data_IF_492587672425
#
_entry.id   IF_492587672425
#
_cell.length_a   1.000
_cell.length_b   1.000
_cell.length_c   1.000
_cell.angle_alpha   90.00
_cell.angle_beta   90.00
_cell.angle_gamma   90.00
#
_symmetry.space_group_name_H-M   'P 1'
#
loop_
_entity.id
_entity.type
_entity.pdbx_description
1 polymer ?
#
# COMPACT_ATOMS: atom_id res chain seq x y z
N UNK A 1 4.49 -13.13 22.77
CA UNK A 1 4.41 -13.65 21.58
C UNK A 1 5.59 -13.47 21.04
N UNK A 2 5.86 -14.44 19.93
CA UNK A 2 7.34 -14.67 19.31
C UNK A 2 7.71 -13.47 18.12
N UNK A 3 8.47 -12.65 17.99
CA UNK A 3 8.42 -11.17 17.67
C UNK A 3 8.67 -11.35 16.38
N UNK A 4 7.19 -11.18 15.44
CA UNK A 4 6.69 -11.28 14.37
C UNK A 4 7.92 -10.74 12.92
N UNK A 5 8.29 -9.71 13.71
CA UNK A 5 9.58 -8.95 12.87
C UNK A 5 10.94 -9.03 13.32
N UNK A 6 11.98 -8.80 12.24
CA UNK A 6 13.36 -8.44 12.62
C UNK A 6 13.03 -6.94 12.02
N UNK A 7 14.20 -5.99 12.95
CA UNK A 7 14.12 -4.77 12.64
C UNK A 7 15.79 -4.81 12.82
N UNK A 8 16.30 -4.14 11.04
CA UNK A 8 17.41 -3.63 10.77
C UNK A 8 17.44 -2.04 10.92
N UNK A 9 18.17 -1.29 12.24
CA UNK A 9 18.35 -0.09 12.61
C UNK A 9 19.64 0.20 11.58
N UNK A 10 19.66 1.76 11.06
CA UNK A 10 20.21 2.22 10.68
C UNK A 10 20.53 4.05 11.20
N UNK A 11 22.05 4.15 11.16
CA UNK A 11 22.21 5.27 11.76
C UNK A 11 21.57 6.29 10.99
N UNK A 12 22.45 7.88 11.16
CA UNK A 12 21.90 9.16 10.36
C UNK A 12 22.86 8.87 8.82
N UNK A 13 24.19 8.34 9.21
CA UNK A 13 25.22 8.04 8.33
C UNK A 13 24.93 6.92 7.11
N UNK A 14 24.32 5.84 7.34
CA UNK A 14 24.08 5.06 7.06
C UNK A 14 22.37 4.92 6.09
N UNK A 15 21.88 6.27 6.92
CA UNK A 15 20.53 5.89 6.00
C UNK A 15 20.53 7.00 4.87
N UNK A 16 21.62 7.95 4.97
CA UNK A 16 21.75 8.44 4.05
C UNK A 16 22.45 8.24 3.08
N UNK A 17 23.71 7.60 3.22
CA UNK A 17 24.48 6.62 1.86
C UNK A 17 23.06 5.54 0.98
N UNK A 18 22.43 4.99 1.87
CA UNK A 18 21.05 4.11 1.69
C UNK A 18 20.37 5.06 1.03
N UNK A 19 19.87 6.12 1.19
CA UNK A 19 18.89 7.21 0.43
C UNK A 19 19.55 7.94 -0.45
N UNK A 20 20.66 7.62 -0.60
CA UNK A 20 21.61 8.71 -1.75
C UNK A 20 21.55 7.30 -2.91
N UNK A 21 22.06 6.30 -2.81
CA UNK A 21 21.81 5.01 -3.68
C UNK A 21 20.58 5.11 -3.86
N UNK A 22 19.40 4.91 -3.45
CA UNK A 22 17.73 4.58 -3.69
C UNK A 22 17.81 5.56 -4.63
N UNK A 23 17.90 7.00 -4.41
CA UNK A 23 17.11 8.28 -5.82
C UNK A 23 17.89 7.95 -6.88
N UNK A 24 19.43 7.80 -7.06
CA UNK A 24 20.30 7.69 -8.19
C UNK A 24 19.86 6.38 -8.88
N UNK A 25 19.54 5.11 -8.01
CA UNK A 25 19.36 3.65 -8.68
C UNK A 25 18.37 3.96 -10.27
N UNK A 26 19.32 3.23 -10.99
CA UNK A 26 17.99 3.11 -12.47
C UNK A 26 16.80 2.22 -11.73
N UNK A 27 16.07 2.79 -12.84
CA UNK A 27 14.53 2.12 -12.53
C UNK A 27 14.21 1.29 -13.93
N UNK A 28 12.98 0.29 -14.06
CA UNK A 28 12.95 -0.34 -15.08
C UNK A 28 12.33 0.23 -16.10
N UNK A 29 12.44 0.26 -17.48
CA UNK A 29 11.34 0.80 -18.24
C UNK A 29 9.81 0.98 -18.19
N UNK A 30 9.26 1.77 -18.37
CA UNK A 30 7.83 2.20 -17.93
C UNK A 30 7.60 1.31 -19.02
N UNK A 31 6.45 1.05 -19.71
CA UNK A 31 5.64 0.82 -20.54
C UNK A 31 4.86 2.12 -21.17
N UNK A 32 4.92 2.70 -22.72
CA UNK A 32 4.56 3.44 -23.24
C UNK A 32 3.19 4.08 -23.01
N UNK A 33 2.09 3.19 -22.58
CA UNK A 33 0.99 3.18 -22.14
C UNK A 33 0.52 3.55 -20.67
N UNK A 34 2.10 3.57 -19.93
CA UNK A 34 2.05 3.59 -18.39
C UNK A 34 2.32 5.02 -18.03
N UNK A 35 1.31 5.46 -17.30
CA UNK A 35 1.07 7.26 -16.64
C UNK A 35 2.18 6.50 -15.13
N UNK A 36 2.68 7.29 -14.62
CA UNK A 36 3.51 7.54 -13.64
C UNK A 36 2.68 8.11 -12.50
N UNK A 37 1.68 7.08 -12.27
CA UNK A 37 0.15 7.12 -11.31
C UNK A 37 0.28 6.23 -10.38
N UNK A 38 1.24 6.84 -8.83
CA UNK A 38 1.15 5.63 -7.80
C UNK A 38 -0.56 5.64 -6.51
N UNK A 39 -0.49 4.54 -6.76
CA UNK A 39 -1.71 4.96 -5.45
C UNK A 39 -0.92 4.92 -4.07
N UNK A 40 -1.20 5.85 -3.38
CA UNK A 40 -0.47 6.43 -2.16
C UNK A 40 -0.52 5.02 -1.05
N UNK A 41 -0.97 4.30 -0.89
CA UNK A 41 -0.95 2.91 -0.13
C UNK A 41 0.56 1.64 -0.88
N UNK A 42 0.72 1.86 -2.05
CA UNK A 42 1.77 1.17 -3.04
C UNK A 42 2.64 1.68 -3.95
N UNK A 43 2.72 3.18 -2.71
CA UNK A 43 4.03 4.33 -3.72
C UNK A 43 5.25 3.40 -3.82
N UNK A 44 6.59 2.74 -4.58
CA UNK A 44 7.66 2.25 -4.81
C UNK A 44 8.39 3.19 -4.05
N UNK A 45 9.29 2.45 -3.18
CA UNK A 45 10.66 3.08 -2.28
C UNK A 45 11.39 3.92 -2.88
N UNK A 46 11.51 4.01 -4.13
CA UNK A 46 12.43 5.05 -4.34
C UNK A 46 11.47 6.83 -4.89
N UNK A 47 10.31 6.26 -5.27
CA UNK A 47 9.08 7.38 -6.13
C UNK A 47 8.99 8.20 -4.02
N UNK A 48 9.05 7.80 -3.10
CA UNK A 48 8.68 7.77 -1.93
C UNK A 48 10.31 8.58 -1.63
N UNK A 49 11.29 8.34 -1.75
CA UNK A 49 12.30 8.78 -1.36
C UNK A 49 12.30 10.32 -2.23
N UNK A 50 12.14 10.46 -3.54
CA UNK A 50 12.29 11.05 -3.95
C UNK A 50 11.02 12.45 -4.15
N UNK A 51 10.59 11.76 -3.70
CA UNK A 51 9.13 13.50 -2.67
C UNK A 51 10.43 13.61 -1.74
N UNK A 52 11.52 13.54 -1.04
CA UNK A 52 11.92 13.57 -0.05
C UNK A 52 12.26 12.77 1.15
N UNK A 53 13.89 12.95 1.56
CA UNK A 53 14.41 11.84 2.63
C UNK A 53 13.64 11.54 4.09
N UNK A 54 12.76 12.91 4.53
CA UNK A 54 11.81 12.80 5.58
C UNK A 54 10.56 11.55 5.11
N UNK A 55 10.23 11.43 4.20
CA UNK A 55 8.94 10.80 3.66
C UNK A 55 9.06 9.34 3.93
N UNK A 56 10.68 8.61 3.57
CA UNK A 56 10.78 7.66 4.19
C UNK A 56 10.62 7.38 5.69
N UNK A 57 11.09 8.18 6.86
CA UNK A 57 11.18 8.67 8.09
C UNK A 57 9.78 8.31 8.73
N UNK A 58 8.67 8.91 8.02
CA UNK A 58 7.33 8.93 8.23
C UNK A 58 6.60 7.60 7.93
N UNK A 59 7.21 7.10 6.87
CA UNK A 59 6.59 5.44 5.87
C UNK A 59 7.17 4.73 6.57
N UNK A 60 7.90 3.85 5.51
CA UNK A 60 8.71 2.29 5.75
C UNK A 60 9.53 2.46 6.71
N UNK A 61 10.10 3.55 6.49
CA UNK A 61 11.61 3.57 7.75
C UNK A 61 11.07 3.85 9.15
N UNK A 62 10.06 4.27 9.44
CA UNK A 62 9.80 4.95 10.50
C UNK A 62 10.40 4.06 11.97
N UNK A 63 11.43 4.75 12.59
CA UNK A 63 11.99 4.27 13.75
C UNK A 63 10.91 4.49 15.05
N UNK A 64 9.89 5.07 15.31
CA UNK A 64 9.10 5.61 16.25
C UNK A 64 9.08 3.81 17.54
N UNK A 65 8.95 4.43 18.12
CA UNK A 65 8.96 2.73 19.29
C UNK A 65 9.94 1.76 19.62
N UNK A 66 10.78 2.11 18.63
CA UNK A 66 11.74 1.26 18.49
C UNK A 66 13.17 1.74 19.18
N UNK A 67 13.77 0.79 19.58
CA UNK A 67 15.46 0.96 20.34
C UNK A 67 16.44 0.58 19.94
N UNK A 68 17.23 0.34 19.93
CA UNK A 68 18.49 -0.47 19.71
C UNK A 68 18.71 -1.58 21.17
N UNK A 69 18.39 -2.61 20.63
CA UNK A 69 18.95 -3.83 21.76
C UNK A 69 20.21 -3.18 22.33
N UNK A 70 20.13 -3.93 24.03
CA UNK A 70 20.91 -3.54 24.89
C UNK A 70 22.23 -4.21 24.13
N UNK A 71 22.66 -5.07 23.96
CA UNK A 71 23.79 -5.83 23.31
C UNK A 71 24.12 -5.36 21.89
N UNK A 72 23.49 -4.55 20.94
CA UNK A 72 23.69 -3.75 19.80
C UNK A 72 24.89 -3.16 19.95
N UNK A 73 26.04 -3.83 19.03
CA UNK A 73 27.46 -3.11 18.65
C UNK A 73 27.56 -2.45 17.49
N UNK A 74 27.03 -2.36 16.76
CA UNK A 74 26.64 -1.58 15.52
C UNK A 74 26.91 -0.05 15.49
N UNK A 75 27.08 0.59 14.50
CA UNK A 75 26.84 1.99 14.42
C UNK A 75 25.54 2.71 14.94
N UNK A 76 25.95 3.82 15.66
CA UNK A 76 25.24 4.70 16.69
C UNK A 76 25.09 6.15 16.53
N UNK A 77 24.16 6.68 16.74
CA UNK A 77 24.30 7.95 16.44
C UNK A 77 24.30 9.08 17.80
N UNK A 78 25.86 9.14 18.00
CA UNK A 78 25.99 9.28 19.75
C UNK A 78 25.40 8.81 20.43
N UNK A 79 25.27 9.27 21.57
CA UNK A 79 24.02 8.35 23.02
C UNK A 79 22.54 8.18 22.47
N UNK A 80 22.16 8.36 21.28
CA UNK A 80 20.52 8.21 20.80
C UNK A 80 20.27 6.58 21.48
N UNK A 81 19.69 6.55 21.91
CA UNK A 81 18.52 5.25 22.13
C UNK A 81 17.66 4.31 20.90
N UNK A 82 17.63 5.46 20.00
CA UNK A 82 16.26 4.71 19.06
C UNK A 82 17.22 5.25 17.49
N UNK A 83 16.88 4.41 16.72
CA UNK A 83 18.02 4.17 15.59
C UNK A 83 16.96 5.56 14.62
N UNK A 84 17.94 6.31 13.83
CA UNK A 84 17.54 7.38 12.92
C UNK A 84 16.47 6.68 11.99
N UNK A 85 16.49 5.75 11.65
CA UNK A 85 15.69 5.01 10.22
C UNK A 85 15.89 3.32 10.99
N UNK A 86 14.85 2.41 10.57
CA UNK A 86 14.66 1.16 10.42
C UNK A 86 13.87 0.57 9.47
N UNK A 87 14.73 -0.41 9.14
CA UNK A 87 14.07 -1.21 8.12
C UNK A 87 13.26 -2.61 8.53
N UNK A 88 12.34 -3.04 8.11
CA UNK A 88 11.48 -4.31 8.55
C UNK A 88 11.55 -5.31 8.19
N UNK A 89 11.79 -6.61 8.19
CA UNK A 89 12.06 -7.73 7.66
C UNK A 89 10.45 -8.48 8.49
N UNK A 90 9.87 -9.10 7.49
CA UNK A 90 8.49 -10.08 8.05
C UNK A 90 8.98 -11.02 7.61
N UNK A 91 8.96 -12.38 8.80
CA UNK A 91 9.37 -13.54 8.18
C UNK A 91 7.70 -14.49 7.34
N UNK A 92 8.39 -14.83 5.74
CA UNK A 92 7.51 -14.88 4.84
C UNK A 92 7.20 -16.70 4.99
N UNK A 93 7.99 -17.29 5.74
CA UNK A 93 7.91 -18.71 6.33
C UNK A 93 7.79 -19.33 7.41
N UNK A 94 7.38 -20.78 7.48
CA UNK A 94 7.23 -21.33 9.05
C UNK A 94 8.87 -21.24 9.06
N UNK A 95 9.63 -21.94 8.79
CA UNK A 95 11.06 -22.28 8.61
C UNK A 95 11.63 -20.85 9.03
N UNK A 96 11.54 -19.93 8.79
CA UNK A 96 12.02 -18.49 8.96
C UNK A 96 13.25 -18.64 8.50
N UNK A 97 13.27 -19.08 7.16
CA UNK A 97 14.47 -18.69 6.04
C UNK A 97 14.44 -17.77 5.01
N UNK A 98 13.26 -17.27 5.05
CA UNK A 98 12.75 -16.34 4.08
C UNK A 98 11.62 -15.04 4.61
N UNK A 99 11.96 -13.86 4.64
CA UNK A 99 11.66 -12.73 4.70
C UNK A 99 11.30 -11.68 3.70
N UNK A 100 10.42 -10.58 3.99
CA UNK A 100 9.99 -9.63 3.23
C UNK A 100 10.68 -8.68 4.02
N UNK A 101 11.20 -7.63 3.23
CA UNK A 101 11.36 -6.55 3.46
C UNK A 101 9.79 -5.40 3.17
N UNK A 102 9.56 -4.95 4.25
CA UNK A 102 8.35 -4.02 4.50
C UNK A 102 7.72 -2.74 3.94
N UNK A 103 7.15 -2.85 2.92
CA UNK A 103 7.22 -1.34 2.83
C UNK A 103 8.02 -1.05 1.37
N UNK A 104 8.42 -2.16 0.97
CA UNK A 104 9.65 -1.73 -0.53
C UNK A 104 9.06 -2.47 -1.64
N UNK A 105 7.77 -1.68 -2.37
CA UNK A 105 7.55 -1.64 -3.25
C UNK A 105 8.86 -1.02 -4.19
N UNK A 106 9.17 -1.54 -5.12
CA UNK A 106 9.81 -1.27 -6.16
C UNK A 106 9.63 -1.61 -7.74
N UNK A 107 10.31 -0.26 -8.55
CA UNK A 107 10.58 -0.39 -9.83
C UNK A 107 11.86 -0.43 -10.32
N UNK A 108 12.84 -0.38 -9.16
CA UNK A 108 14.01 -0.75 -9.73
C UNK A 108 14.37 -1.55 -10.34
N UNK A 109 15.49 -1.88 -11.73
CA UNK A 109 16.10 -2.49 -12.21
C UNK A 109 17.03 -3.87 -10.98
N UNK A 110 16.61 -5.30 -11.31
CA UNK A 110 16.99 -6.19 -10.64
C UNK A 110 18.59 -6.34 -9.62
N UNK A 111 19.11 -5.77 -10.41
CA UNK A 111 20.69 -5.00 -9.93
C UNK A 111 20.60 -4.28 -9.21
N UNK A 112 19.72 -3.11 -9.47
CA UNK A 112 19.62 -1.95 -8.17
C UNK A 112 19.10 -2.83 -7.27
N UNK A 113 17.95 -3.44 -6.99
CA UNK A 113 17.67 -3.96 -6.16
C UNK A 113 18.28 -4.37 -5.04
N UNK A 114 19.25 -5.43 -5.81
CA UNK A 114 20.29 -6.09 -5.47
C UNK A 114 21.39 -5.17 -4.66
N UNK A 115 22.16 -4.12 -5.40
CA UNK A 115 22.83 -3.37 -4.87
C UNK A 115 23.01 -2.27 -3.63
N UNK A 116 21.28 -1.43 -3.70
CA UNK A 116 20.81 -0.70 -2.57
C UNK A 116 20.50 -1.19 -1.61
N UNK A 117 19.83 -2.43 -1.65
CA UNK A 117 19.12 -3.15 -0.67
C UNK A 117 19.86 -4.13 0.05
N UNK A 118 20.92 -4.56 -0.43
CA UNK A 118 22.02 -4.91 0.05
C UNK A 118 23.23 -3.99 1.50
N UNK A 119 22.71 -2.30 0.82
CA UNK A 119 23.13 -1.57 2.07
C UNK A 119 22.94 -1.77 3.11
N UNK A 120 21.53 -2.24 3.36
CA UNK A 120 20.38 -2.49 4.74
C UNK A 120 21.70 -3.09 5.85
N UNK A 121 21.69 -2.64 6.95
CA UNK A 121 22.63 -3.16 8.22
C UNK A 121 21.67 -4.66 8.16
N UNK A 122 23.16 -5.55 8.17
CA UNK A 122 22.25 -7.37 7.93
C UNK A 122 22.14 -8.01 7.15
N UNK A 123 21.91 -7.07 5.84
CA UNK A 123 21.28 -7.51 4.02
C UNK A 123 22.26 -7.49 3.31
N UNK A 124 23.88 -7.16 3.70
CA UNK A 124 24.90 -7.21 3.08
C UNK A 124 24.77 -8.32 2.45
N UNK A 125 25.05 -9.64 3.08
CA UNK A 125 24.92 -10.93 2.34
C UNK A 125 23.66 -11.38 1.65
N UNK A 126 22.80 -10.68 1.52
CA UNK A 126 21.55 -11.23 1.24
C UNK A 126 21.35 -11.58 -0.02
N UNK A 127 20.91 -13.24 -0.02
CA UNK A 127 20.09 -14.08 -1.43
C UNK A 127 18.58 -13.07 -1.79
N UNK A 128 18.52 -12.99 -2.46
CA UNK A 128 17.20 -12.44 -3.09
C UNK A 128 17.02 -13.53 -4.17
N UNK A 129 16.02 -14.28 -3.44
CA UNK A 129 14.98 -15.62 -4.09
C UNK A 129 13.78 -14.99 -4.93
N UNK A 130 13.41 -13.55 -4.77
CA UNK A 130 12.39 -12.67 -5.71
C UNK A 130 13.08 -10.82 -5.78
N UNK A 131 12.61 -10.61 -6.47
CA UNK A 131 12.92 -9.35 -6.80
C UNK A 131 11.50 -9.04 -6.91
N UNK A 132 11.62 -6.98 -5.90
CA UNK A 132 10.17 -6.35 -6.12
C UNK A 132 9.70 -6.38 -7.70
N UNK A 133 8.45 -6.89 -7.95
CA UNK A 133 7.86 -5.88 -9.02
C UNK A 133 6.58 -5.62 -8.96
N UNK A 134 6.42 -3.73 -8.95
CA UNK A 134 5.36 -3.11 -9.04
C UNK A 134 3.73 -4.07 -9.89
N UNK A 135 3.15 -4.26 -8.97
CA UNK A 135 1.39 -4.86 -9.07
C UNK A 135 0.61 -3.37 -9.97
N UNK A 136 0.47 -3.62 -10.77
CA UNK A 136 -0.57 -2.80 -11.13
C UNK A 136 -1.93 -3.14 -10.65
N UNK A 137 -3.04 -2.38 -9.99
CA UNK A 137 -4.32 -2.41 -9.73
C UNK A 137 -4.66 -1.19 -10.99
N UNK A 138 -5.31 -2.64 -11.67
CA UNK A 138 -6.41 -1.55 -12.89
C UNK A 138 -8.17 -1.76 -12.14
N UNK A 139 -8.80 -0.89 -12.29
CA UNK A 139 -9.78 -0.08 -12.06
C UNK A 139 -10.62 0.38 -12.77
N UNK A 140 -11.97 0.42 -12.43
CA UNK A 140 -12.55 1.39 -13.49
C UNK A 140 -12.95 2.68 -12.88
N UNK A 141 -12.85 4.07 -13.70
CA UNK A 141 -13.78 4.95 -13.71
C UNK A 141 -15.23 5.05 -13.07
N UNK A 142 -15.23 4.24 -11.63
CA UNK A 142 -16.45 3.82 -10.87
C UNK A 142 -17.54 5.07 -10.63
N UNK A 143 -16.70 6.71 -10.24
CA UNK A 143 -17.73 7.69 -10.45
C UNK A 143 -18.82 7.87 -11.72
N UNK A 144 -18.20 7.89 -13.16
CA UNK A 144 -18.46 8.01 -14.16
C UNK A 144 -19.81 6.77 -14.83
N UNK A 145 -19.13 5.49 -14.01
CA UNK A 145 -19.45 4.24 -14.51
C UNK A 145 -20.35 3.57 -13.87
N UNK A 146 -20.62 2.98 -12.06
CA UNK A 146 -21.50 2.71 -11.45
C UNK A 146 -22.48 3.83 -11.05
N UNK A 147 -23.06 3.04 -10.07
CA UNK A 147 -24.18 3.49 -8.85
C UNK A 147 -23.82 2.91 -7.84
N UNK A 148 -23.94 3.68 -6.97
CA UNK A 148 -24.19 3.28 -5.26
C UNK A 148 -24.34 1.56 -4.91
N UNK A 149 -25.31 0.95 -5.82
CA UNK A 149 -25.54 -0.13 -6.04
C UNK A 149 -24.81 -0.69 -6.55
N UNK A 150 -23.79 -0.67 -6.74
CA UNK A 150 -22.54 -1.66 -7.71
C UNK A 150 -23.27 -1.96 -9.16
N UNK A 151 -24.35 -1.63 -9.75
CA UNK A 151 -25.18 -1.56 -11.12
C UNK A 151 -24.05 -0.59 -11.87
N UNK A 152 -23.97 -1.51 -13.43
CA UNK A 152 -23.52 0.23 -14.24
C UNK A 152 -24.68 0.88 -14.60
N UNK A 153 -24.12 2.37 -14.58
CA UNK A 153 -25.51 3.68 -15.28
C UNK A 153 -25.59 3.02 -16.48
N UNK A 154 -25.12 2.60 -17.44
CA UNK A 154 -25.24 2.27 -18.55
C UNK A 154 -26.28 0.90 -18.72
N UNK A 155 -26.40 -0.05 -17.85
CA UNK A 155 -26.74 -1.12 -18.18
C UNK A 155 -26.70 -1.67 -16.43
N UNK A 156 -28.22 -1.46 -16.20
CA UNK A 156 -28.44 -1.50 -14.83
C UNK A 156 -28.58 -3.21 -14.03
N UNK A 157 -28.44 -4.40 -14.92
CA UNK A 157 -28.62 -5.76 -14.93
C UNK A 157 -27.27 -5.82 -14.86
N UNK A 158 -25.88 -5.03 -15.46
CA UNK A 158 -24.55 -5.67 -14.88
C UNK A 158 -24.15 -4.80 -13.86
N UNK A 159 -23.58 -6.04 -12.96
CA UNK A 159 -22.89 -5.34 -11.94
C UNK A 159 -21.53 -5.26 -11.43
N UNK A 160 -20.66 -5.13 -10.69
CA UNK A 160 -19.67 -5.05 -10.34
C UNK A 160 -19.29 -4.83 -9.07
N UNK A 161 -17.77 -5.68 -8.64
CA UNK A 161 -17.52 -5.31 -7.28
C UNK A 161 -16.40 -5.82 -7.13
N UNK A 162 -15.67 -5.49 -5.62
CA UNK A 162 -13.90 -5.64 -5.24
C UNK A 162 -13.20 -4.59 -6.06
N UNK A 163 -12.13 -5.15 -6.05
CA UNK A 163 -10.75 -3.83 -6.65
C UNK A 163 -10.95 -3.51 -7.57
N UNK A 164 -11.67 -3.78 -8.90
CA UNK A 164 -11.43 -3.16 -10.06
C UNK A 164 -12.72 -2.20 -9.91
N UNK A 165 -13.73 -1.97 -8.66
CA UNK A 165 -14.20 -0.61 -8.58
C UNK A 165 -13.78 0.14 -7.41
N UNK A 166 -12.51 -0.03 -7.05
CA UNK A 166 -11.43 0.60 -6.86
C UNK A 166 -11.91 0.91 -5.12
N UNK A 167 -12.74 -0.22 -4.63
CA UNK A 167 -12.76 -0.91 -3.30
C UNK A 167 -11.55 -1.86 -2.59
N UNK A 168 -10.43 -0.75 -2.22
CA UNK A 168 -9.49 -1.69 -1.75
C UNK A 168 -9.43 -2.10 -0.47
N UNK A 169 -8.69 -3.28 -0.19
CA UNK A 169 -8.83 -4.24 1.01
C UNK A 169 -10.18 -5.22 0.92
N UNK A 170 -9.52 -6.39 1.90
CA UNK A 170 -10.53 -7.73 1.51
C UNK A 170 -11.80 -7.63 1.84
N UNK A 171 -11.86 -7.50 3.26
CA UNK A 171 -13.04 -7.13 3.60
C UNK A 171 -13.85 -6.24 2.82
N UNK A 172 -13.23 -5.07 2.51
CA UNK A 172 -14.08 -4.36 2.01
C UNK A 172 -14.48 -4.90 0.09
N UNK A 173 -13.82 -5.61 -0.35
CA UNK A 173 -13.95 -6.01 -1.14
C UNK A 173 -15.31 -7.22 -1.06
N UNK A 174 -15.22 -8.36 -0.23
CA UNK A 174 -15.98 -8.82 -0.03
C UNK A 174 -17.69 -8.37 0.54
N UNK A 175 -17.68 -7.28 1.45
CA UNK A 175 -18.84 -6.18 1.43
C UNK A 175 -19.20 -5.97 0.55
N UNK A 176 -18.51 -5.23 -0.77
CA UNK A 176 -18.82 -4.53 -1.84
C UNK A 176 -19.68 -5.51 -2.96
N UNK A 177 -18.87 -6.91 -2.95
CA UNK A 177 -19.49 -8.22 -3.88
C UNK A 177 -20.77 -8.49 -3.13
N UNK A 178 -21.40 -8.36 -1.34
CA UNK A 178 -22.51 -8.81 -0.55
C UNK A 178 -23.17 -7.50 -1.38
N UNK A 179 -22.94 -6.00 -1.93
CA UNK A 179 -23.92 -4.80 -1.79
C UNK A 179 -24.52 -5.15 -3.71
N UNK A 180 -23.45 -5.50 -3.89
CA UNK A 180 -23.82 -6.03 -5.33
C UNK A 180 -25.32 -7.01 -5.65
N UNK A 181 -24.64 -8.27 -4.49
CA UNK A 181 -25.67 -9.53 -4.71
C UNK A 181 -26.35 -9.23 -4.47
N UNK A 182 -26.98 -8.43 -3.05
CA UNK A 182 -28.08 -8.10 -2.71
C UNK A 182 -28.56 -6.91 -3.50
N UNK A 183 -28.34 -6.09 -4.33
CA UNK A 183 -29.04 -5.37 -5.33
C UNK A 183 -29.34 -6.12 -6.58
N UNK A 184 -28.15 -6.86 -7.00
CA UNK A 184 -28.79 -7.75 -7.93
C UNK A 184 -30.09 -8.68 -8.24
N UNK A 185 -30.20 -9.34 -6.91
CA UNK A 185 -31.15 -9.92 -6.48
C UNK A 185 -32.68 -9.09 -6.52
N UNK A 186 -32.63 -8.16 -5.72
CA UNK A 186 -33.48 -7.12 -5.72
C UNK A 186 -33.70 -7.16 -7.05
N UNK A 187 -33.02 -6.29 -7.69
CA UNK A 187 -32.96 -5.72 -9.85
C UNK A 187 -33.98 -6.82 -10.12
N UNK A 188 -33.45 -8.28 -9.92
CA UNK A 188 -33.91 -9.24 -10.77
C UNK A 188 -35.41 -9.75 -10.27
N UNK A 189 -35.71 -9.37 -8.80
CA UNK A 189 -37.34 -9.75 -8.67
C UNK A 189 -38.16 -8.43 -8.80
N UNK A 190 -37.55 -6.87 -9.09
CA UNK A 190 -38.10 -5.73 -9.62
C UNK A 190 -38.38 -5.08 -7.90
N UNK A 191 -38.01 -5.22 -7.06
CA UNK A 191 -37.88 -4.42 -6.03
C UNK A 191 -37.10 -3.52 -5.95
N UNK A 192 -37.10 -2.54 -4.81
CA UNK A 192 -36.23 -1.07 -5.02
C UNK A 192 -34.92 -1.87 -4.31
N UNK A 193 -33.33 -0.70 -4.90
CA UNK A 193 -32.37 -1.25 -4.17
C UNK A 193 -32.31 -0.86 -2.87
N UNK A 194 -31.19 -1.76 -2.28
CA UNK A 194 -30.69 -1.27 -0.70
C UNK A 194 -29.57 0.05 -1.21
N UNK A 195 -29.46 1.18 -0.30
CA UNK A 195 -28.31 2.26 0.01
C UNK A 195 -28.12 1.82 1.46
N UNK A 196 -27.15 1.69 1.69
CA UNK A 196 -26.40 1.93 2.94
C UNK A 196 -26.39 3.46 3.41
N UNK A 197 -26.52 3.15 4.50
CA UNK A 197 -26.19 4.96 5.19
C UNK A 197 -24.46 5.08 5.02
N UNK A 198 -24.25 6.29 5.13
CA UNK A 198 -22.82 6.90 4.58
C UNK A 198 -22.26 7.30 5.87
N UNK A 199 -23.28 7.00 7.47
CA UNK A 199 -22.61 7.03 8.41
C UNK A 199 -22.40 5.33 9.03
N UNK A 200 -22.45 4.53 8.03
CA UNK A 200 -21.42 2.74 8.45
C UNK A 200 -20.63 2.72 7.11
N UNK A 201 -19.71 1.89 7.84
CA UNK A 201 -18.00 1.84 6.71
C UNK A 201 -18.91 0.83 5.70
N UNK A 202 -19.95 0.02 5.26
CA UNK A 202 -20.20 -0.71 4.47
C UNK A 202 -21.34 0.69 3.37
N UNK A 203 -22.00 1.79 3.58
CA UNK A 203 -22.16 2.76 2.48
C UNK A 203 -21.39 3.53 2.63
N UNK A 204 -20.62 4.05 3.51
CA UNK A 204 -19.24 5.01 2.90
C UNK A 204 -18.52 4.64 1.24
N UNK A 205 -18.01 3.88 1.42
CA UNK A 205 -17.80 3.57 0.66
C UNK A 205 -17.93 3.56 -0.72
N UNK A 206 -19.03 2.81 -1.11
CA UNK A 206 -19.91 2.80 -2.15
C UNK A 206 -20.10 4.38 -2.64
N UNK A 207 -20.65 5.45 -1.36
CA UNK A 207 -20.83 6.11 -1.93
C UNK A 207 -19.49 7.18 -2.18
N UNK A 208 -17.98 6.85 -1.77
CA UNK A 208 -17.16 7.72 -2.38
C UNK A 208 -16.79 7.04 -3.91
N UNK A 209 -16.60 5.72 -4.06
CA UNK A 209 -16.08 5.55 -5.22
C UNK A 209 -17.54 5.76 -6.16
N UNK A 210 -18.55 6.62 -6.15
CA UNK A 210 -19.12 6.67 -7.08
C UNK A 210 -19.52 7.95 -7.22
N UNK A 211 -19.17 9.22 -5.76
CA UNK A 211 -19.63 10.52 -6.38
C UNK A 211 -18.35 11.32 -6.11
N UNK A 212 -16.90 10.87 -6.09
CA UNK A 212 -15.96 11.38 -6.30
C UNK A 212 -15.82 11.87 -7.71
N UNK A 213 -15.27 12.94 -7.66
CA UNK A 213 -14.85 13.73 -8.91
C UNK A 213 -13.62 12.98 -9.75
N UNK A 214 -14.08 12.37 -10.66
CA UNK A 214 -13.27 11.47 -11.53
C UNK A 214 -11.74 11.76 -11.61
N UNK A 215 -11.79 13.13 -11.87
CA UNK A 215 -10.53 13.53 -11.76
C UNK A 215 -9.25 13.35 -10.92
N UNK A 216 -10.08 12.94 -9.54
CA UNK A 216 -9.48 12.97 -8.12
C UNK A 216 -9.73 11.83 -7.67
N UNK A 217 -10.24 10.65 -8.37
CA UNK A 217 -10.63 9.42 -8.30
C UNK A 217 -9.67 8.32 -7.73
N UNK A 218 -9.67 7.98 -6.83
CA UNK A 218 -8.85 7.32 -6.45
C UNK A 218 -9.37 5.94 -5.71
N UNK A 219 -8.53 4.43 -5.86
CA UNK A 219 -9.34 3.70 -5.03
C UNK A 219 -8.50 4.13 -3.28
N UNK A 220 -9.25 3.34 -2.37
CA UNK A 220 -9.36 3.48 -1.22
C UNK A 220 -9.92 2.68 0.14
N UNK A 221 -8.79 1.97 0.99
CA UNK A 221 -9.63 1.40 2.25
C UNK A 221 -10.86 2.20 2.60
N UNK A 222 -11.94 1.70 3.49
CA UNK A 222 -12.79 2.48 3.98
C UNK A 222 -11.71 2.60 5.42
N UNK A 223 -12.50 4.16 5.66
CA UNK A 223 -11.57 5.05 6.58
C UNK A 223 -12.76 6.20 7.34
N UNK A 224 -12.32 6.45 8.65
CA UNK A 224 -13.16 7.50 9.44
C UNK A 224 -13.18 9.20 8.53
N UNK A 225 -12.34 9.06 7.49
CA UNK A 225 -12.33 10.46 6.93
C UNK A 225 -13.58 9.93 5.18
N UNK A 226 -13.72 9.59 5.45
CA UNK A 226 -15.14 9.22 4.37
C UNK A 226 -16.44 8.65 4.70
N UNK A 227 -16.61 8.26 5.91
CA UNK A 227 -17.72 7.52 6.92
C UNK A 227 -18.60 9.23 7.28
N UNK A 228 -19.27 9.59 7.02
CA UNK A 228 -20.30 10.60 7.53
C UNK A 228 -21.00 10.53 9.23
N UNK A 229 -19.92 11.35 9.85
CA UNK A 229 -20.73 11.93 11.21
C UNK A 229 -22.34 11.27 11.46
N UNK A 230 -22.50 10.68 12.82
CA UNK A 230 -23.88 10.78 13.44
C UNK A 230 -24.60 11.94 13.55
N UNK A 231 -25.40 12.73 13.37
CA UNK A 231 -26.13 13.68 13.62
C UNK A 231 -26.86 13.78 15.13
#
# INVERSE_FOLDING_TARGET
>A
GEAAYLNAPMNKEQFTAFYEALISAEEAPLNSFEKEKYFEGCMPIEVMAKRGIKTMLYGPMKPVGLEYPEDYKGPRDGEYKTPYAVVQLRQDNAAGSLYNIVGFQTHLKWGEQKRVFQMIPGLENAEFVRYGVMHRNSYMDSPNLLEQTFATKKNPNLFFAGQMTGVEGYVESAASGLVAGINAVRRFRGEDPVIFPQTTAIGALPFYITHTESKHFQPMNVNFGIIKELD
#
